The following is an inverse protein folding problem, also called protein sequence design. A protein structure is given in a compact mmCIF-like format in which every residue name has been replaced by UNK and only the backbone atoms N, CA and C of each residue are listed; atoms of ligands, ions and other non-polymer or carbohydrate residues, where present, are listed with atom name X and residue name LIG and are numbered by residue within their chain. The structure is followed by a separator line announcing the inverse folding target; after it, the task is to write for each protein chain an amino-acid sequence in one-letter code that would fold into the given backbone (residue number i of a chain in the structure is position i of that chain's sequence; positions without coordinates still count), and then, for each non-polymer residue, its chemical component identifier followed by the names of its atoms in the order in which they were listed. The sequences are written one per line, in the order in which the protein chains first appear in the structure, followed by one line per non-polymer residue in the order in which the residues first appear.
data_IF_946684500703
#
_entry.id   IF_946684500703
#
_cell.length_a   1.000
_cell.length_b   1.000
_cell.length_c   1.000
_cell.angle_alpha   90.00
_cell.angle_beta   90.00
_cell.angle_gamma   90.00
#
_symmetry.space_group_name_H-M   'P 1'
#
loop_
_entity.id
_entity.type
_entity.pdbx_description
1 polymer ?
#
# COMPACT_ATOMS: atom_id res chain seq x y z
N UNK A 1 1.90 15.59 -6.41
CA UNK A 1 1.38 14.73 -7.56
C UNK A 1 2.13 16.00 -8.50
N UNK A 2 3.26 16.07 -8.65
CA UNK A 2 4.39 16.78 -9.52
C UNK A 2 5.96 16.07 -9.82
N UNK A 3 5.76 15.30 -10.53
CA UNK A 3 6.99 15.32 -11.44
C UNK A 3 6.59 14.32 -12.36
N UNK A 4 6.11 14.42 -13.82
CA UNK A 4 6.22 13.23 -14.88
C UNK A 4 7.77 13.27 -15.08
N UNK A 5 8.35 11.85 -14.43
CA UNK A 5 9.54 11.46 -14.63
C UNK A 5 9.53 10.44 -16.16
N UNK A 6 10.13 10.56 -16.97
CA UNK A 6 10.84 9.97 -18.02
C UNK A 6 9.76 7.90 -18.14
N UNK A 7 9.28 8.04 -18.43
CA UNK A 7 8.75 6.49 -18.93
C UNK A 7 9.95 5.72 -19.55
N UNK A 8 11.11 5.78 -19.24
CA UNK A 8 12.38 4.82 -19.47
C UNK A 8 13.17 4.45 -18.18
N UNK A 9 12.72 4.49 -16.93
CA UNK A 9 12.74 4.11 -15.79
C UNK A 9 11.93 3.12 -15.00
N UNK A 10 12.21 2.13 -14.49
CA UNK A 10 11.41 0.70 -13.74
C UNK A 10 10.56 1.86 -13.16
N UNK A 11 9.49 1.55 -13.27
CA UNK A 11 7.80 2.44 -12.34
C UNK A 11 8.45 1.80 -10.76
N UNK A 12 8.68 0.87 -10.67
CA UNK A 12 8.84 0.61 -9.17
C UNK A 12 9.79 1.70 -8.29
N UNK A 13 10.58 1.64 -9.18
CA UNK A 13 11.73 2.41 -8.40
C UNK A 13 11.11 4.06 -7.86
N UNK A 14 10.05 4.53 -8.74
CA UNK A 14 9.38 6.04 -8.27
C UNK A 14 8.56 5.80 -7.46
N UNK A 15 8.05 4.52 -6.60
CA UNK A 15 7.15 4.44 -5.45
C UNK A 15 7.98 4.83 -4.24
N UNK A 16 7.13 5.38 -3.46
CA UNK A 16 7.33 5.81 -1.90
C UNK A 16 8.21 5.31 -1.17
N UNK A 17 9.39 5.11 -0.70
CA UNK A 17 9.61 4.36 0.52
C UNK A 17 8.98 4.27 2.05
N UNK A 18 8.44 5.23 2.24
CA UNK A 18 7.42 5.35 3.22
C UNK A 18 6.25 3.98 3.20
N UNK A 19 6.17 3.50 4.29
CA UNK A 19 4.79 2.65 5.23
C UNK A 19 3.99 3.08 5.61
N UNK A 20 2.31 2.69 5.13
CA UNK A 20 1.59 3.73 5.74
C UNK A 20 0.56 2.23 6.26
N UNK A 21 0.74 1.11 5.92
CA UNK A 21 0.75 0.03 6.11
C UNK A 21 1.25 -0.58 7.06
N UNK A 22 1.33 -1.26 8.14
CA UNK A 22 2.50 -1.44 9.05
C UNK A 22 2.72 -2.79 9.20
N UNK A 23 4.64 -3.05 9.41
CA UNK A 23 4.64 -5.02 9.86
C UNK A 23 3.95 -5.43 11.05
N UNK A 24 3.40 -6.48 10.98
CA UNK A 24 3.27 -7.04 12.39
C UNK A 24 2.21 -7.40 12.30
N UNK A 25 1.24 -7.74 11.09
CA UNK A 25 -0.43 -8.52 10.95
C UNK A 25 -0.17 -9.46 11.19
N UNK A 26 -1.57 -10.16 11.28
CA UNK A 26 -1.51 -11.83 11.57
C UNK A 26 -2.20 -12.35 10.35
N UNK A 27 -2.14 -11.54 9.01
CA UNK A 27 -2.29 -12.22 7.86
C UNK A 27 -1.66 -13.35 7.91
N UNK A 28 -2.10 -14.43 6.58
CA UNK A 28 -1.50 -15.85 5.68
C UNK A 28 -0.07 -15.52 5.41
N UNK A 29 0.82 -16.01 5.27
CA UNK A 29 1.94 -16.15 4.34
C UNK A 29 1.26 -15.60 3.06
N UNK A 30 2.36 -15.08 1.94
CA UNK A 30 1.59 -14.26 1.54
C UNK A 30 0.14 -13.70 1.10
N UNK A 31 -0.30 -12.90 1.94
CA UNK A 31 -1.88 -12.84 1.72
C UNK A 31 -1.94 -11.54 0.90
N UNK A 32 -2.74 -11.90 -0.33
CA UNK A 32 -2.75 -10.82 -1.40
C UNK A 32 -3.44 -9.41 -1.05
N UNK A 33 -4.46 -9.82 -0.26
CA UNK A 33 -5.30 -8.41 0.17
C UNK A 33 -4.04 -7.51 1.24
N UNK A 34 -3.21 -8.00 2.01
CA UNK A 34 -2.53 -7.08 2.77
C UNK A 34 -1.38 -6.34 1.56
N UNK A 35 -0.80 -7.57 0.80
CA UNK A 35 -0.05 -6.80 -0.27
C UNK A 35 -0.92 -5.39 -0.99
N UNK A 36 -1.68 -5.88 -1.34
CA UNK A 36 -2.56 -4.80 -2.07
C UNK A 36 -2.33 -3.76 -1.08
N UNK A 37 -3.26 -3.34 0.13
CA UNK A 37 -3.74 -2.76 1.09
C UNK A 37 -2.41 -1.76 1.43
N UNK A 38 -1.14 -2.65 1.24
CA UNK A 38 0.18 -1.87 0.98
C UNK A 38 0.77 -0.73 0.01
N UNK A 39 0.72 -1.49 -0.88
CA UNK A 39 0.03 -0.78 -2.27
C UNK A 39 -0.94 0.78 -2.45
N UNK A 40 -1.66 0.02 -2.30
CA UNK A 40 -3.08 1.37 -2.08
C UNK A 40 -2.21 2.10 -1.00
N UNK A 41 -1.96 2.24 0.13
CA UNK A 41 -1.80 3.21 1.46
C UNK A 41 -0.32 3.65 1.05
N UNK A 42 0.47 3.14 -0.61
CA UNK A 42 1.48 3.96 -0.68
C UNK A 42 1.05 5.07 -1.67
N UNK A 43 0.50 4.60 -2.50
CA UNK A 43 -0.73 5.45 -3.83
C UNK A 43 -1.27 6.68 -2.57
N UNK A 44 -1.95 6.01 -2.05
CA UNK A 44 -3.47 7.46 -1.06
C UNK A 44 -2.59 8.15 -0.81
N UNK A 45 -1.42 7.63 0.38
CA UNK A 45 -0.46 8.74 1.09
C UNK A 45 -1.31 9.14 2.54
N UNK A 46 -0.58 9.47 3.51
CA UNK A 46 -1.10 10.11 4.94
C UNK A 46 -2.30 10.64 5.11
N UNK A 47 -2.59 11.72 4.10
CA UNK A 47 -4.44 12.31 4.11
C UNK A 47 -5.20 11.07 3.44
N UNK A 48 -5.41 10.15 3.97
CA UNK A 48 -6.23 9.30 3.49
C UNK A 48 -6.95 8.69 5.18
N UNK A 49 -8.54 8.39 4.80
CA UNK A 49 -9.23 7.86 5.84
C UNK A 49 -9.54 6.66 4.99
N UNK A 50 -8.99 5.46 6.07
CA UNK A 50 -9.45 3.91 5.63
C UNK A 50 -10.78 3.58 6.34
N UNK A 51 -11.61 3.14 5.46
CA UNK A 51 -12.83 2.56 5.89
C UNK A 51 -12.78 0.71 5.27
N UNK A 52 -13.04 0.27 6.21
CA UNK A 52 -13.10 -1.38 6.13
C UNK A 52 -14.58 -1.80 6.21
N UNK A 53 -14.91 -2.80 5.74
CA UNK A 53 -16.09 -3.07 6.00
C UNK A 53 -15.76 -4.99 6.54
N UNK A 54 -16.50 -5.48 7.41
CA UNK A 54 -16.35 -7.17 8.26
C UNK A 54 -15.56 -7.74 6.96
N UNK A 55 -14.46 -8.28 7.49
CA UNK A 55 -13.98 -9.44 6.66
C UNK A 55 -12.33 -9.40 7.15
N UNK A 56 -11.82 -10.42 6.96
CA UNK A 56 -10.18 -11.09 6.49
C UNK A 56 -9.36 -9.19 7.43
N UNK A 57 -9.52 -8.25 6.43
CA UNK A 57 -8.37 -7.02 6.97
C UNK A 57 -8.91 -6.27 7.61
N UNK A 58 -9.93 -6.30 8.55
CA UNK A 58 -10.59 -6.06 9.85
C UNK A 58 -9.98 -6.74 10.92
N UNK A 59 -9.80 -7.89 10.73
CA UNK A 59 -9.01 -8.81 12.20
C UNK A 59 -7.45 -9.00 12.00
N UNK A 60 -7.24 -8.84 10.75
CA UNK A 60 -5.60 -9.42 10.53
C UNK A 60 -4.59 -8.21 10.54
#
# INVERSE_FOLDING_TARGET
MKKAIGLDVFAVKLLPKEELFTRGHRACQGCGPAIALRHIAKALGRNTIVVNATGCMEII
#
